data_IF_898600097579
#
_entry.id   IF_898600097579
#
_cell.length_a   1.000
_cell.length_b   1.000
_cell.length_c   1.000
_cell.angle_alpha   90.00
_cell.angle_beta   90.00
_cell.angle_gamma   90.00
#
_symmetry.space_group_name_H-M   'P 1'
#
loop_
_entity.id
_entity.type
_entity.pdbx_description
1 polymer ?
#
# COMPACT_ATOMS: atom_id res chain seq x y z
N UNK A 1 -37.89 -19.90 8.82
CA UNK A 1 -38.30 -18.84 8.73
C UNK A 1 -37.73 -17.84 9.39
N UNK A 2 -36.43 -17.71 8.38
CA UNK A 2 -36.32 -16.76 7.09
C UNK A 2 -37.32 -15.57 7.21
N UNK A 3 -36.22 -14.41 7.15
CA UNK A 3 -36.31 -13.34 6.51
C UNK A 3 -35.40 -12.54 5.70
N UNK A 4 -34.27 -13.01 4.86
CA UNK A 4 -33.42 -11.86 5.01
C UNK A 4 -33.75 -10.55 4.65
N UNK A 5 -33.26 -9.14 4.55
CA UNK A 5 -33.44 -8.26 3.81
C UNK A 5 -32.01 -7.81 3.15
N UNK A 6 -31.55 -8.21 1.99
CA UNK A 6 -31.08 -7.43 1.06
C UNK A 6 -31.17 -5.97 1.23
N UNK A 7 -30.16 -5.03 1.01
CA UNK A 7 -30.43 -3.95 1.08
C UNK A 7 -28.81 -3.15 0.50
N UNK A 8 -28.47 -3.51 -0.62
CA UNK A 8 -27.62 -2.96 -1.51
C UNK A 8 -27.49 -3.87 -3.04
N UNK A 9 -28.23 -3.09 -3.74
CA UNK A 9 -27.39 -2.28 -4.75
C UNK A 9 -27.75 -0.78 -4.99
N UNK A 10 -29.19 -0.37 -4.50
CA UNK A 10 -29.73 0.64 -4.78
C UNK A 10 -28.76 2.18 -4.60
N UNK A 11 -28.24 2.26 -3.50
CA UNK A 11 -27.79 3.77 -3.42
C UNK A 11 -26.65 3.91 -4.33
N UNK A 12 -26.16 3.49 -4.52
CA UNK A 12 -24.64 3.60 -5.65
C UNK A 12 -25.44 3.69 -7.33
N UNK A 13 -26.41 3.48 -7.40
CA UNK A 13 -27.37 4.09 -8.56
C UNK A 13 -28.24 5.07 -8.95
N UNK A 14 -28.35 5.30 -7.47
CA UNK A 14 -29.06 6.42 -7.21
C UNK A 14 -28.17 7.39 -7.00
N UNK A 15 -27.20 7.69 -6.45
CA UNK A 15 -26.27 8.31 -6.34
C UNK A 15 -25.47 9.10 -7.96
N UNK A 16 -25.24 8.04 -8.72
CA UNK A 16 -24.92 8.12 -10.14
C UNK A 16 -25.50 8.71 -11.33
N UNK A 17 -27.31 8.31 -11.08
CA UNK A 17 -28.42 8.95 -11.37
C UNK A 17 -28.59 10.35 -11.08
N UNK A 18 -28.09 10.29 -9.70
CA UNK A 18 -28.64 12.15 -8.79
C UNK A 18 -27.20 12.77 -10.01
N UNK A 19 -25.92 12.68 -9.72
CA UNK A 19 -24.63 13.32 -9.99
C UNK A 19 -24.99 13.27 -11.87
N UNK A 20 -25.67 12.82 -12.73
CA UNK A 20 -25.95 13.02 -14.06
C UNK A 20 -27.60 13.95 -14.65
N UNK A 21 -28.09 14.01 -13.30
CA UNK A 21 -29.31 14.72 -13.52
C UNK A 21 -29.34 16.44 -12.99
N UNK A 22 -28.49 16.52 -11.69
CA UNK A 22 -28.75 18.08 -11.08
C UNK A 22 -27.14 18.52 -10.30
N UNK A 23 -26.27 18.69 -11.32
CA UNK A 23 -24.70 18.92 -11.48
C UNK A 23 -24.82 20.01 -10.04
N UNK A 24 -25.52 21.03 -10.34
CA UNK A 24 -25.39 22.47 -8.91
C UNK A 24 -25.73 21.75 -7.59
N UNK A 25 -26.63 20.51 -7.77
CA UNK A 25 -26.99 20.16 -6.26
C UNK A 25 -25.50 19.50 -5.00
N UNK A 26 -25.16 18.70 -5.95
CA UNK A 26 -24.59 17.98 -5.71
C UNK A 26 -22.86 19.14 -4.95
N UNK A 27 -22.77 20.23 -5.64
CA UNK A 27 -21.63 21.60 -4.98
C UNK A 27 -22.38 21.58 -3.83
N UNK A 28 -23.72 21.83 -3.66
CA UNK A 28 -23.88 22.46 -1.87
C UNK A 28 -23.63 21.04 -1.00
N UNK A 29 -24.06 19.71 -1.34
CA UNK A 29 -24.06 18.79 -0.73
C UNK A 29 -22.60 18.62 -0.15
N UNK A 30 -21.65 18.59 -1.31
CA UNK A 30 -20.07 18.69 -1.64
C UNK A 30 -19.51 19.47 -0.38
N UNK A 31 -20.17 20.98 -0.75
CA UNK A 31 -19.46 22.18 0.29
C UNK A 31 -20.35 22.12 1.53
N UNK A 32 -21.45 21.39 1.71
CA UNK A 32 -21.89 21.17 2.94
C UNK A 32 -20.53 20.43 3.90
N UNK A 33 -20.22 19.03 3.04
CA UNK A 33 -19.17 18.17 3.27
C UNK A 33 -18.01 18.37 3.44
N UNK A 34 -17.30 19.25 3.07
CA UNK A 34 -16.67 20.61 2.97
C UNK A 34 -16.23 21.56 3.96
N UNK A 35 -17.27 21.81 4.62
CA UNK A 35 -17.25 22.55 5.91
C UNK A 35 -17.36 21.96 7.23
N UNK A 36 -17.86 20.53 7.16
CA UNK A 36 -17.27 19.92 8.38
C UNK A 36 -15.81 19.16 8.03
N UNK A 37 -15.54 18.94 6.87
CA UNK A 37 -14.33 18.49 6.68
C UNK A 37 -13.07 19.69 7.30
N UNK A 38 -13.54 21.31 6.95
CA UNK A 38 -12.82 22.52 7.51
C UNK A 38 -12.70 22.07 8.70
N UNK A 39 -13.93 21.83 9.37
CA UNK A 39 -13.90 21.33 11.10
C UNK A 39 -13.31 20.81 11.63
N UNK A 40 -13.10 19.51 10.37
CA UNK A 40 -12.04 18.53 11.19
C UNK A 40 -10.50 18.80 11.12
N UNK A 41 -10.43 19.50 10.07
CA UNK A 41 -8.64 19.98 9.40
C UNK A 41 -8.47 20.89 10.46
N UNK A 42 -9.86 21.92 11.13
CA UNK A 42 -9.09 23.12 11.76
C UNK A 42 -9.08 22.69 13.58
N UNK A 43 -10.06 21.63 13.54
CA UNK A 43 -9.66 21.04 15.02
C UNK A 43 -8.67 20.46 15.06
N UNK A 44 -7.83 19.45 13.69
CA UNK A 44 -6.46 18.86 13.72
C UNK A 44 -5.24 20.06 13.72
N UNK A 45 -5.19 21.15 13.45
CA UNK A 45 -4.90 22.40 13.64
C UNK A 45 -4.53 23.10 15.03
N UNK A 46 -6.06 22.98 15.80
CA UNK A 46 -6.13 23.87 17.08
C UNK A 46 -4.88 22.45 17.91
N UNK A 47 -5.05 21.83 17.86
CA UNK A 47 -4.86 20.14 18.86
C UNK A 47 -3.00 20.36 18.22
N UNK A 48 -2.44 20.98 17.65
CA UNK A 48 -0.64 21.80 17.49
C UNK A 48 -0.36 22.51 18.04
N UNK A 49 -1.35 23.57 18.69
CA UNK A 49 -1.09 24.52 20.18
C UNK A 49 -0.68 24.29 21.04
N UNK A 50 -1.13 23.04 21.69
CA UNK A 50 -0.85 22.58 22.87
C UNK A 50 0.18 21.89 23.06
N UNK A 51 1.49 22.15 23.35
CA UNK A 51 2.54 21.51 24.02
C UNK A 51 2.83 20.49 24.87
N UNK A 52 1.80 19.24 24.60
CA UNK A 52 2.37 18.43 26.22
C UNK A 52 3.41 17.21 25.36
N UNK A 53 4.44 17.23 26.08
CA UNK A 53 5.54 16.96 25.46
C UNK A 53 5.76 15.37 25.25
N UNK A 54 6.18 14.99 24.09
CA UNK A 54 5.92 13.20 24.36
C UNK A 54 4.71 12.49 23.23
N UNK A 55 3.87 12.42 22.72
CA UNK A 55 2.72 12.08 21.66
C UNK A 55 2.60 12.75 20.28
N UNK A 56 3.51 11.61 19.69
CA UNK A 56 2.79 11.80 17.94
C UNK A 56 2.15 10.46 17.78
N UNK A 57 0.46 11.22 17.75
CA UNK A 57 -0.06 10.85 17.24
C UNK A 57 -0.18 9.98 15.77
N UNK A 58 -0.20 8.67 15.64
CA UNK A 58 -0.41 8.26 14.29
C UNK A 58 -0.88 8.45 13.68
N UNK A 59 -1.53 9.36 12.83
CA UNK A 59 -3.03 9.39 11.94
C UNK A 59 -3.20 8.72 10.80
N UNK A 60 -3.85 7.30 10.69
CA UNK A 60 -3.91 6.74 9.51
C UNK A 60 -5.10 7.22 8.69
N UNK A 61 -4.83 7.83 7.41
CA UNK A 61 -5.73 8.45 6.66
C UNK A 61 -6.63 7.42 6.55
N UNK A 62 -7.95 7.82 7.01
CA UNK A 62 -9.28 6.57 6.39
C UNK A 62 -9.03 6.83 4.81
N UNK A 63 -9.55 5.29 4.42
CA UNK A 63 -9.62 5.11 3.31
C UNK A 63 -10.85 5.91 2.10
N UNK A 64 -11.17 6.72 3.13
CA UNK A 64 -12.03 7.76 2.31
C UNK A 64 -11.62 9.03 1.98
N UNK A 65 -10.13 9.23 2.45
CA UNK A 65 -9.81 10.47 1.80
C UNK A 65 -9.08 10.14 0.92
N UNK A 66 -8.50 9.31 0.24
CA UNK A 66 -7.73 8.27 -0.95
C UNK A 66 -9.14 8.28 -2.07
N UNK A 67 -10.49 7.93 -1.64
CA UNK A 67 -11.44 7.78 -2.45
C UNK A 67 -11.61 9.49 -2.90
N UNK A 68 -11.82 10.73 -2.03
CA UNK A 68 -12.16 11.77 -2.23
C UNK A 68 -10.80 12.52 -3.13
N UNK A 69 -9.59 12.06 -3.16
CA UNK A 69 -8.52 13.02 -4.15
C UNK A 69 -8.81 11.88 -5.44
N UNK A 70 -8.79 10.88 -5.08
CA UNK A 70 -9.31 10.62 -7.18
C UNK A 70 -10.58 10.86 -7.38
N UNK A 71 -12.02 10.89 -6.84
CA UNK A 71 -12.75 11.30 -6.97
C UNK A 71 -12.56 13.34 -7.68
N UNK A 72 -11.88 13.98 -6.63
CA UNK A 72 -12.07 15.37 -7.43
C UNK A 72 -10.99 15.13 -8.66
N UNK A 73 -9.89 14.21 -8.39
CA UNK A 73 -9.48 14.32 -9.92
C UNK A 73 -9.86 13.78 -11.33
N UNK A 74 -10.82 13.12 -10.72
CA UNK A 74 -11.79 12.43 -11.91
C UNK A 74 -12.83 13.28 -12.27
N UNK A 75 -13.76 14.03 -11.86
CA UNK A 75 -14.37 15.74 -11.74
C UNK A 75 -13.43 16.54 -12.54
N UNK A 76 -12.44 17.06 -12.27
CA UNK A 76 -11.69 17.99 -12.51
C UNK A 76 -11.02 17.61 -14.30
N UNK A 77 -11.27 16.14 -14.45
CA UNK A 77 -11.02 15.66 -16.19
C UNK A 77 -12.06 15.91 -16.84
N UNK A 78 -13.28 15.47 -15.89
CA UNK A 78 -14.63 15.30 -16.65
C UNK A 78 -15.31 16.75 -16.86
N UNK A 79 -14.71 17.45 -16.00
CA UNK A 79 -15.41 19.18 -16.08
C UNK A 79 -14.63 19.82 -17.52
N UNK A 80 -13.16 19.77 -17.08
CA UNK A 80 -12.65 20.35 -18.00
C UNK A 80 -12.02 22.17 -17.84
N UNK A 81 -12.96 21.90 -16.25
CA UNK A 81 -12.57 23.27 -15.52
C UNK A 81 -11.20 22.51 -14.47
N UNK A 82 -9.87 23.86 -14.56
CA UNK A 82 -9.13 22.87 -13.85
C UNK A 82 -9.68 24.04 -12.21
N UNK A 83 -10.03 22.82 -11.57
CA UNK A 83 -10.17 23.59 -10.12
C UNK A 83 -8.75 23.85 -9.23
N UNK A 84 -8.73 24.86 -9.52
CA UNK A 84 -7.52 25.76 -8.69
C UNK A 84 -7.20 25.15 -7.32
N UNK A 85 -7.53 23.68 -7.36
CA UNK A 85 -7.50 22.77 -6.12
C UNK A 85 -6.38 23.01 -5.22
N UNK A 86 -6.07 23.97 -4.32
CA UNK A 86 -5.28 23.57 -3.75
C UNK A 86 -4.54 22.00 -3.34
N UNK A 87 -5.45 21.18 -3.67
CA UNK A 87 -4.49 19.65 -3.71
C UNK A 87 -3.51 19.56 -4.31
N UNK A 88 -3.28 20.44 -6.16
CA UNK A 88 -1.88 20.62 -6.87
C UNK A 88 -0.81 21.43 -5.63
N UNK A 89 -1.43 22.08 -4.57
CA UNK A 89 -0.34 22.68 -3.68
C UNK A 89 -0.36 21.53 -1.78
N UNK A 90 -1.16 20.64 -2.26
CA UNK A 90 -0.89 19.99 -1.38
C UNK A 90 0.27 18.51 -1.93
N UNK A 91 0.97 19.52 -1.62
CA UNK A 91 2.17 18.17 -1.60
C UNK A 91 2.14 16.99 -0.85
N UNK A 92 2.04 16.16 -1.32
CA UNK A 92 1.13 14.73 -0.45
C UNK A 92 2.72 14.89 0.34
N UNK A 93 2.02 15.42 1.43
CA UNK A 93 2.91 15.33 2.97
C UNK A 93 2.52 13.62 3.23
N UNK A 94 3.40 12.97 2.37
CA UNK A 94 3.55 11.66 3.02
C UNK A 94 4.70 12.22 4.28
N UNK A 95 4.04 11.43 5.11
CA UNK A 95 4.77 11.61 6.17
C UNK A 95 6.52 10.34 6.19
N UNK A 96 7.12 10.91 5.85
CA UNK A 96 8.57 10.46 5.89
C UNK A 96 9.22 10.51 7.06
N UNK A 97 8.72 9.97 8.11
CA UNK A 97 9.54 9.71 9.62
C UNK A 97 10.95 10.09 8.67
N UNK A 98 11.56 11.14 9.20
CA UNK A 98 12.70 11.77 9.39
C UNK A 98 14.25 10.69 9.92
N UNK A 99 14.25 9.74 9.36
CA UNK A 99 15.52 9.26 9.34
C UNK A 99 16.07 9.65 7.99
N UNK A 100 17.25 10.47 8.52
CA UNK A 100 18.13 11.23 7.40
C UNK A 100 19.02 9.93 6.17
N UNK A 101 18.01 9.65 4.97
CA UNK A 101 18.60 9.03 3.77
C UNK A 101 19.91 9.72 3.60
N UNK A 102 21.06 9.31 3.81
CA UNK A 102 22.34 9.35 3.25
C UNK A 102 21.83 9.72 2.36
N UNK A 103 22.45 11.08 2.03
CA UNK A 103 22.46 12.05 0.36
C UNK A 103 23.49 11.10 -0.84
N UNK A 104 23.78 9.87 -0.78
CA UNK A 104 24.96 9.27 -1.76
C UNK A 104 23.74 9.22 -2.60
N UNK A 105 22.66 8.10 -2.62
CA UNK A 105 21.51 7.79 -3.60
C UNK A 105 21.23 8.93 -4.67
N UNK A 106 21.41 9.16 -6.09
CA UNK A 106 20.84 9.81 -7.39
C UNK A 106 19.66 9.29 -7.34
N UNK A 107 18.49 10.51 -6.51
CA UNK A 107 17.33 10.51 -6.54
C UNK A 107 17.05 11.10 -8.22
N UNK A 108 16.90 10.11 -9.06
CA UNK A 108 16.52 10.03 -10.12
C UNK A 108 15.01 9.91 -9.85
N UNK A 109 14.20 10.69 -10.48
CA UNK A 109 12.74 11.41 -10.38
C UNK A 109 12.29 10.60 -11.73
N UNK A 110 12.30 9.14 -11.70
CA UNK A 110 11.91 8.31 -12.98
C UNK A 110 9.96 8.64 -12.46
N UNK A 111 9.42 10.02 -13.27
CA UNK A 111 8.48 10.08 -13.20
C UNK A 111 7.41 8.93 -13.96
N UNK A 112 7.35 7.84 -13.46
CA UNK A 112 6.52 6.40 -14.14
C UNK A 112 5.14 6.85 -14.42
N UNK A 113 4.31 6.10 -15.18
CA UNK A 113 2.97 6.40 -15.53
C UNK A 113 2.75 5.81 -13.89
N UNK A 114 1.18 6.82 -13.56
CA UNK A 114 0.59 6.45 -12.92
C UNK A 114 0.08 4.82 -12.80
N UNK A 115 -0.37 4.33 -11.96
CA UNK A 115 -0.26 2.81 -11.42
C UNK A 115 0.06 1.78 -12.35
N UNK A 116 1.87 1.97 -12.35
CA UNK A 116 2.68 1.02 -12.78
C UNK A 116 3.36 1.03 -12.01
N UNK A 117 4.03 -0.13 -11.48
CA UNK A 117 5.21 -0.82 -10.57
C UNK A 117 6.35 -0.85 -11.82
N UNK A 118 7.28 -1.25 -11.71
CA UNK A 118 8.45 -1.86 -11.77
C UNK A 118 9.12 -2.58 -11.22
N UNK A 119 9.80 -3.83 -12.20
CA UNK A 119 11.08 -4.87 -11.67
C UNK A 119 12.28 -3.90 -11.08
N UNK A 120 12.98 -4.09 -10.21
CA UNK A 120 13.70 -3.81 -9.56
C UNK A 120 15.43 -4.73 -10.51
N UNK A 121 15.09 -6.41 -10.03
CA UNK A 121 15.97 -7.31 -9.71
C UNK A 121 15.17 -8.66 -10.43
N UNK A 122 15.37 -8.93 -11.98
CA UNK A 122 14.80 -10.24 -12.15
C UNK A 122 15.44 -11.23 -11.76
N UNK A 123 15.28 -12.28 -11.65
CA UNK A 123 15.42 -13.54 -11.26
C UNK A 123 14.47 -15.01 -11.64
N UNK A 124 13.96 -16.00 -10.98
CA UNK A 124 13.34 -17.32 -10.91
C UNK A 124 12.53 -18.22 -9.88
N UNK A 125 11.48 -18.01 -9.99
CA UNK A 125 10.85 -19.44 -9.05
C UNK A 125 10.10 -18.59 -7.85
N UNK A 126 10.64 -17.25 -7.61
CA UNK A 126 10.16 -16.46 -6.04
C UNK A 126 9.84 -15.69 -6.75
N UNK A 127 9.04 -14.87 -6.70
CA UNK A 127 8.70 -12.74 -6.93
C UNK A 127 8.62 -12.51 -5.48
N UNK A 128 9.10 -11.16 -4.49
CA UNK A 128 9.21 -10.09 -3.96
C UNK A 128 8.47 -9.08 -4.60
N UNK A 129 7.20 -8.51 -3.97
CA UNK A 129 6.51 -7.76 -4.65
C UNK A 129 6.67 -6.40 -3.09
N UNK A 130 7.32 -5.76 -2.61
CA UNK A 130 7.33 -4.45 -1.77
C UNK A 130 6.43 -3.40 -2.54
N UNK A 131 5.98 -2.96 -1.18
CA UNK A 131 5.21 -2.17 -0.98
C UNK A 131 5.89 -0.98 -0.06
N UNK A 132 6.07 0.38 -0.94
CA UNK A 132 6.78 1.70 0.97
C UNK A 132 8.15 1.69 0.98
N UNK A 133 8.58 1.35 1.87
CA UNK A 133 9.62 1.32 2.72
C UNK A 133 10.16 0.01 2.53
N UNK A 134 9.16 -0.75 2.45
CA UNK A 134 9.62 -2.98 2.65
C UNK A 134 10.30 -3.01 1.51
N UNK A 135 10.54 -2.34 0.16
CA UNK A 135 10.87 -2.50 -0.96
C UNK A 135 12.71 -2.71 -0.74
N UNK A 136 12.86 -1.89 -0.07
CA UNK A 136 14.72 -1.71 0.11
C UNK A 136 14.94 -3.38 1.41
N UNK A 137 14.03 -3.59 2.22
CA UNK A 137 14.22 -5.09 2.65
C UNK A 137 14.50 -6.31 1.87
N UNK A 138 13.00 -6.00 0.87
CA UNK A 138 13.04 -6.73 -0.30
C UNK A 138 14.30 -7.15 -0.86
N UNK A 139 14.97 -6.01 -1.53
CA UNK A 139 16.65 -5.72 -2.31
C UNK A 139 17.28 -6.61 -1.23
N UNK A 140 17.36 -6.08 -0.03
CA UNK A 140 17.97 -6.88 0.51
C UNK A 140 18.32 -8.17 1.20
N UNK A 141 17.10 -8.69 1.23
CA UNK A 141 16.79 -10.08 1.44
C UNK A 141 17.24 -11.00 0.06
N UNK A 142 17.29 -10.55 -0.76
CA UNK A 142 17.72 -10.82 -2.32
C UNK A 142 18.55 -10.80 -2.48
N UNK A 143 19.34 -9.87 -1.92
CA UNK A 143 21.36 -9.80 -1.43
C UNK A 143 21.47 -11.12 -0.76
N UNK A 144 20.98 -11.64 0.54
CA UNK A 144 21.14 -12.37 1.49
C UNK A 144 20.90 -14.36 0.82
N UNK A 145 19.93 -14.33 -0.29
CA UNK A 145 19.93 -15.70 -0.47
C UNK A 145 20.41 -16.10 -1.84
N UNK A 146 21.10 -15.08 -2.60
CA UNK A 146 22.41 -15.06 -3.80
C UNK A 146 23.40 -16.20 -3.43
N UNK A 147 23.84 -16.08 -2.25
CA UNK A 147 24.79 -17.86 -1.42
C UNK A 147 24.56 -18.79 -1.05
N UNK A 148 22.95 -18.91 -1.55
CA UNK A 148 22.52 -20.10 -1.11
C UNK A 148 21.83 -20.49 -2.53
N UNK A 149 22.43 -19.90 -3.89
CA UNK A 149 21.90 -20.60 -5.53
C UNK A 149 21.04 -19.73 -5.52
N UNK A 150 19.72 -19.19 -4.95
CA UNK A 150 18.33 -18.23 -5.34
C UNK A 150 18.86 -17.09 -6.49
N UNK A 151 17.71 -16.74 -6.52
CA UNK A 151 17.82 -15.94 -7.61
C UNK A 151 16.49 -15.24 -7.33
N UNK A 152 15.95 -14.50 -6.69
CA UNK A 152 14.69 -13.84 -6.39
C UNK A 152 14.29 -12.50 -7.66
N UNK A 153 13.01 -12.36 -8.24
CA UNK A 153 12.72 -11.11 -8.59
C UNK A 153 12.16 -10.33 -7.51
N UNK A 154 12.32 -9.25 -7.67
CA UNK A 154 11.90 -8.34 -7.22
C UNK A 154 11.47 -7.12 -8.02
N UNK A 155 9.75 -6.98 -6.98
CA UNK A 155 9.35 -5.48 -7.39
C UNK A 155 8.60 -4.68 -6.94
N UNK A 156 9.27 -3.45 -7.63
CA UNK A 156 8.42 -2.18 -6.53
C UNK A 156 6.71 -1.89 -6.96
N UNK A 157 5.91 -2.00 -6.36
CA UNK A 157 4.65 -1.92 -6.81
C UNK A 157 4.11 -0.43 -7.22
N UNK A 158 4.83 0.56 -6.37
CA UNK A 158 4.73 1.83 -6.19
C UNK A 158 3.14 2.58 -5.83
N UNK A 159 2.10 1.99 -6.35
CA UNK A 159 0.80 2.31 -5.89
C UNK A 159 0.33 0.77 -5.43
N UNK A 160 -0.33 1.11 -4.68
CA UNK A 160 -2.14 0.21 -3.88
C UNK A 160 -2.94 0.66 -4.42
N UNK A 161 -3.09 2.17 -5.02
CA UNK A 161 -4.18 2.10 -5.69
C UNK A 161 -3.64 3.12 -6.86
N UNK A 162 -4.67 2.90 -8.01
CA UNK A 162 -4.97 1.85 -9.07
C UNK A 162 -3.55 0.62 -8.94
N UNK A 163 -4.08 -0.17 -8.55
CA UNK A 163 -2.88 -1.61 -8.57
C UNK A 163 -2.96 -2.17 -9.37
N UNK A 164 -1.25 -2.72 -9.77
CA UNK A 164 -0.68 -2.63 -11.68
C UNK A 164 -1.04 -4.10 -12.04
N UNK A 165 -2.20 -4.54 -12.04
CA UNK A 165 -2.89 -5.30 -12.40
C UNK A 165 -2.02 -6.28 -13.19
N UNK A 166 -1.43 -5.71 -14.29
CA UNK A 166 -0.51 -6.65 -15.48
C UNK A 166 0.76 -6.98 -14.69
N UNK A 167 1.34 -6.26 -13.82
CA UNK A 167 2.52 -6.70 -13.02
C UNK A 167 2.18 -8.16 -12.07
N UNK A 168 1.55 -7.85 -11.33
CA UNK A 168 1.04 -8.81 -10.54
C UNK A 168 0.83 -10.21 -11.38
N UNK A 169 -0.09 -10.57 -12.68
CA UNK A 169 -0.46 -11.41 -13.98
C UNK A 169 0.89 -11.48 -13.66
N UNK A 170 1.95 -10.70 -14.31
CA UNK A 170 3.16 -11.51 -14.98
C UNK A 170 3.90 -12.14 -13.89
N UNK A 171 4.02 -11.84 -12.82
CA UNK A 171 4.90 -12.49 -11.47
C UNK A 171 4.33 -13.49 -11.73
N UNK A 172 2.87 -13.34 -11.25
CA UNK A 172 2.15 -15.03 -10.78
C UNK A 172 2.29 -15.99 -11.68
N UNK A 173 2.42 -15.80 -13.30
CA UNK A 173 2.99 -16.27 -14.54
C UNK A 173 3.76 -17.18 -14.05
N UNK A 174 4.97 -16.09 -13.83
CA UNK A 174 6.20 -16.72 -14.11
C UNK A 174 6.87 -17.21 -12.95
N UNK A 175 6.47 -17.18 -11.52
CA UNK A 175 6.96 -17.68 -10.43
C UNK A 175 6.10 -18.42 -9.83
N UNK A 176 6.96 -19.46 -8.99
CA UNK A 176 6.29 -20.70 -8.43
C UNK A 176 5.48 -19.95 -7.09
N UNK A 177 6.19 -18.98 -6.41
CA UNK A 177 5.78 -17.76 -5.06
C UNK A 177 5.72 -16.78 -5.62
N UNK A 178 4.87 -16.23 -4.61
CA UNK A 178 4.80 -14.70 -4.27
C UNK A 178 4.71 -14.12 -3.28
N UNK A 179 5.47 -13.65 -2.73
CA UNK A 179 5.53 -12.86 -1.59
C UNK A 179 5.14 -11.48 -1.37
N UNK A 180 4.19 -10.63 -1.24
CA UNK A 180 3.87 -9.39 -0.74
C UNK A 180 4.60 -8.57 0.59
N UNK A 181 5.33 -7.74 0.21
CA UNK A 181 6.01 -7.14 1.47
C UNK A 181 5.71 -6.02 1.91
N UNK A 182 4.90 -5.61 2.82
CA UNK A 182 4.35 -3.82 3.40
C UNK A 182 4.95 -4.08 4.99
N UNK A 183 4.86 -2.53 5.30
CA UNK A 183 4.91 -1.92 6.26
C UNK A 183 3.42 -1.51 6.41
N UNK A 184 2.24 -1.75 6.60
CA UNK A 184 1.08 -1.81 6.25
C UNK A 184 0.80 -2.88 7.40
N UNK A 185 -0.62 -3.04 8.07
CA UNK A 185 -1.02 -3.68 8.82
C UNK A 185 -1.96 -4.80 8.23
N UNK A 186 -2.80 -5.38 8.79
CA UNK A 186 -3.73 -6.66 7.99
C UNK A 186 -4.48 -6.03 7.47
N UNK A 187 -5.15 -6.45 6.10
CA UNK A 187 -6.88 -6.27 5.27
C UNK A 187 -5.75 -4.59 4.22
N UNK A 188 -4.62 -4.43 4.56
CA UNK A 188 -3.32 -3.40 3.56
C UNK A 188 -3.30 -3.58 2.41
N UNK A 189 -2.31 -3.27 1.82
CA UNK A 189 -1.54 -3.79 0.13
C UNK A 189 -1.83 -5.41 -0.21
N UNK A 190 -1.41 -6.25 1.02
CA UNK A 190 -1.38 -7.74 0.59
C UNK A 190 -2.64 -8.45 0.14
N UNK A 191 -3.50 -7.63 1.46
CA UNK A 191 -5.19 -7.77 1.00
C UNK A 191 -5.45 -7.63 -0.69
N UNK A 192 -5.24 -6.40 -0.77
CA UNK A 192 -5.92 -6.05 -2.11
C UNK A 192 -5.65 -7.07 -2.96
N UNK A 193 -4.13 -7.15 -3.37
CA UNK A 193 -3.66 -7.99 -4.41
C UNK A 193 -4.27 -9.33 -4.36
N UNK A 194 -4.42 -9.85 -2.68
CA UNK A 194 -5.12 -11.52 -2.58
C UNK A 194 -6.51 -11.18 -3.23
N UNK A 195 -7.23 -10.15 -3.27
CA UNK A 195 -8.57 -9.62 -3.65
C UNK A 195 -8.85 -9.74 -5.03
N UNK A 196 -7.26 -9.21 -5.63
CA UNK A 196 -6.85 -8.93 -7.07
C UNK A 196 -7.50 -10.81 -7.41
N UNK A 197 -5.95 -11.27 -7.12
CA UNK A 197 -5.63 -12.36 -7.56
C UNK A 197 -6.90 -13.76 -7.57
N UNK A 198 -7.82 -13.66 -6.63
CA UNK A 198 -8.60 -14.28 -6.27
C UNK A 198 -10.13 -13.75 -7.27
N UNK A 199 -10.06 -12.99 -8.05
CA UNK A 199 -10.97 -12.61 -8.61
C UNK A 199 -10.53 -12.63 -10.02
N UNK A 200 -9.50 -12.57 -10.08
CA UNK A 200 -9.28 -12.78 -11.86
C UNK A 200 -8.44 -14.60 -11.53
N UNK A 201 -8.70 -15.35 -11.36
CA UNK A 201 -8.71 -17.01 -10.97
C UNK A 201 -6.87 -16.83 -11.04
N UNK A 202 -6.47 -16.33 -10.52
CA UNK A 202 -4.56 -16.24 -10.27
C UNK A 202 -4.70 -17.63 -8.92
N UNK A 203 -5.17 -17.48 -8.13
CA UNK A 203 -5.13 -18.53 -7.25
C UNK A 203 -5.62 -19.64 -7.38
N UNK A 204 -5.88 -20.22 -7.96
CA UNK A 204 -6.66 -21.38 -8.88
C UNK A 204 -5.67 -22.28 -8.87
N UNK A 205 -4.30 -21.75 -9.56
CA UNK A 205 -3.08 -22.98 -9.56
C UNK A 205 -2.38 -23.39 -8.95
N UNK A 206 -1.53 -23.49 -9.06
CA UNK A 206 -0.48 -23.93 -8.42
C UNK A 206 0.88 -23.22 -7.35
N UNK A 207 0.40 -21.36 -7.64
CA UNK A 207 1.09 -20.60 -7.13
C UNK A 207 0.80 -20.34 -5.44
N UNK A 208 1.90 -20.49 -5.05
CA UNK A 208 2.37 -20.21 -3.43
C UNK A 208 2.15 -19.20 -3.03
N UNK A 209 1.14 -17.98 -2.55
CA UNK A 209 1.47 -16.67 -2.02
C UNK A 209 1.60 -17.09 -0.37
N UNK A 210 2.16 -15.68 0.30
CA UNK A 210 1.98 -15.53 1.56
C UNK A 210 2.15 -13.54 1.55
N UNK A 211 1.67 -13.05 2.15
CA UNK A 211 1.66 -11.55 3.07
C UNK A 211 2.51 -11.66 4.04
N UNK A 212 3.93 -10.57 3.81
CA UNK A 212 4.56 -10.02 5.21
C UNK A 212 3.72 -8.53 5.64
N UNK A 213 3.37 -8.59 6.24
CA UNK A 213 3.28 -7.42 7.00
C UNK A 213 3.23 -7.26 8.05
N UNK A 214 2.48 -5.83 8.80
CA UNK A 214 2.86 -5.59 10.44
C UNK A 214 2.28 -6.82 10.99
N UNK A 215 2.07 -7.03 12.20
CA UNK A 215 1.28 -8.14 12.89
C UNK A 215 0.55 -7.34 13.72
N UNK A 216 -0.78 -8.11 13.82
CA UNK A 216 -1.98 -7.61 14.63
C UNK A 216 -1.45 -7.29 16.16
N UNK A 217 -0.88 -6.60 16.45
CA UNK A 217 -0.39 -6.56 17.71
C UNK A 217 0.80 -5.15 18.23
N UNK A 218 0.80 -4.68 19.35
CA UNK A 218 1.46 -3.77 19.98
C UNK A 218 2.50 -4.13 19.53
N UNK A 219 3.56 -2.59 18.78
CA UNK A 219 4.73 -3.19 19.23
C UNK A 219 5.06 -1.96 19.46
N UNK A 220 6.49 -2.10 20.55
CA UNK A 220 6.68 -1.12 21.54
C UNK A 220 7.77 0.29 20.69
N UNK A 221 7.55 1.02 21.33
CA UNK A 221 8.57 2.42 21.55
C UNK A 221 10.06 1.36 21.06
N UNK A 222 10.38 1.74 19.99
CA UNK A 222 12.32 1.36 19.92
C UNK A 222 13.06 2.43 18.82
N UNK A 223 14.00 1.93 18.40
CA UNK A 223 14.60 2.12 16.78
C UNK A 223 13.38 1.62 15.72
N UNK A 224 13.55 2.02 14.65
CA UNK A 224 12.92 1.79 13.60
C UNK A 224 13.61 0.27 13.12
N UNK A 225 14.44 -0.70 13.56
CA UNK A 225 15.32 -1.57 12.64
C UNK A 225 14.60 -2.44 14.34
N UNK A 226 14.70 -2.46 15.35
CA UNK A 226 14.37 -3.31 16.06
C UNK A 226 12.73 -3.36 16.66
N UNK A 227 11.91 -2.23 15.97
CA UNK A 227 10.47 -2.38 15.49
C UNK A 227 10.25 -3.31 14.18
N UNK A 228 10.83 -3.40 13.15
CA UNK A 228 10.92 -4.24 11.78
C UNK A 228 11.35 -5.53 12.88
N UNK A 229 12.30 -5.54 13.43
CA UNK A 229 12.34 -7.12 14.12
C UNK A 229 11.76 -7.67 14.76
N UNK A 230 11.01 -6.96 15.57
CA UNK A 230 10.21 -7.71 16.37
C UNK A 230 8.77 -7.95 15.69
N UNK A 231 8.24 -7.22 14.29
CA UNK A 231 7.47 -7.46 13.33
C UNK A 231 7.54 -8.66 12.49
N UNK A 232 9.16 -8.87 12.39
CA UNK A 232 9.38 -10.27 11.62
C UNK A 232 9.34 -9.58 10.11
N UNK A 233 9.45 -8.31 9.75
CA UNK A 233 9.85 -7.52 8.31
C UNK A 233 11.22 -7.43 8.07
N UNK A 234 12.22 -7.72 9.26
CA UNK A 234 13.88 -7.37 8.52
C UNK A 234 13.82 -8.38 7.37
N UNK A 235 15.31 -8.23 6.73
CA UNK A 235 15.90 -8.83 5.41
C UNK A 235 15.83 -10.48 5.67
N UNK A 236 16.21 -10.55 6.77
CA UNK A 236 16.05 -12.01 7.22
C UNK A 236 15.24 -12.31 7.57
N UNK A 237 13.85 -12.07 8.09
CA UNK A 237 13.21 -12.64 8.31
C UNK A 237 12.29 -13.03 6.67
N UNK A 238 12.26 -12.50 5.24
CA UNK A 238 12.03 -12.32 4.23
C UNK A 238 13.02 -13.14 3.33
N UNK A 239 14.16 -13.46 3.85
CA UNK A 239 14.49 -14.55 3.15
C UNK A 239 14.52 -15.54 3.81
N UNK A 240 13.77 -15.79 4.99
CA UNK A 240 13.89 -17.16 5.89
C UNK A 240 12.22 -17.68 5.46
N UNK A 241 11.68 -16.58 5.73
CA UNK A 241 10.38 -16.59 4.66
C UNK A 241 10.28 -17.66 3.28
N UNK A 242 11.66 -17.13 2.02
CA UNK A 242 11.06 -17.34 1.01
C UNK A 242 11.86 -18.90 1.22
N UNK A 243 12.97 -19.38 2.14
CA UNK A 243 13.19 -20.68 2.64
C UNK A 243 12.30 -21.25 3.00
N UNK A 244 11.49 -21.25 3.81
CA UNK A 244 10.61 -21.99 3.92
C UNK A 244 9.68 -22.44 3.37
N UNK A 245 9.17 -21.64 2.58
CA UNK A 245 8.41 -21.88 1.84
C UNK A 245 8.35 -22.86 0.70
N UNK A 246 10.19 -22.71 0.28
CA UNK A 246 10.63 -23.73 -0.86
C UNK A 246 10.97 -25.09 -0.11
N UNK A 247 10.88 -25.33 1.34
CA UNK A 247 11.18 -26.24 1.89
C UNK A 247 12.44 -26.33 2.37
N UNK A 248 13.14 -25.29 2.24
CA UNK A 248 14.61 -25.26 2.73
C UNK A 248 14.74 -24.98 4.20
N UNK A 249 14.51 -25.59 5.62
CA UNK A 249 14.53 -25.19 6.84
C UNK A 249 15.67 -25.24 7.49
N UNK A 250 16.79 -25.49 6.98
CA UNK A 250 18.07 -25.66 7.61
C UNK A 250 18.55 -23.91 7.20
N UNK A 251 18.38 -23.45 5.44
CA UNK A 251 18.49 -22.62 5.28
C UNK A 251 18.42 -21.20 5.83
N UNK A 252 16.73 -21.01 6.32
CA UNK A 252 16.04 -20.14 6.63
C UNK A 252 16.69 -19.95 7.97
N UNK A 253 16.95 -21.37 9.10
CA UNK A 253 17.46 -21.32 10.27
C UNK A 253 19.33 -20.37 10.16
N UNK A 254 19.63 -20.61 9.24
CA UNK A 254 21.32 -20.28 9.47
C UNK A 254 21.35 -18.77 8.62
N UNK A 255 19.82 -18.19 7.71
CA UNK A 255 19.84 -16.77 7.73
C UNK A 255 19.61 -16.00 9.43
N UNK A 256 18.71 -16.79 10.12
CA UNK A 256 17.75 -16.24 11.25
C UNK A 256 19.17 -16.08 12.53
N UNK A 257 20.04 -17.13 12.90
CA UNK A 257 21.29 -17.04 13.70
C UNK A 257 22.06 -16.28 13.88
#
# INVERSE_FOLDING_TARGET
MEEDRKMEPLIFEMALATLLSQPLQCIETLNSASTTWRQCVTFASEVEESPREGSTVSFELSEETVIHVYLLQAISRLTGKETESRAAKARMFVPTLSNRIDASHPCKSDHGKVGKGRILIEGERVALLGYGAAVQSCLAAAALVVPHGLRLTVADARFCKPLDHALIRSLVKSHDVLITVEEGSIGGFGSHVAQFMALDGLLDGNIKWRPLVLPDLYIDHGSPADQLAHAGLTPSHIAATVFNILGQTREALEIMS
#
